data_IF_950930320493
#
_entry.id   IF_950930320493
#
_cell.length_a   1.000
_cell.length_b   1.000
_cell.length_c   1.000
_cell.angle_alpha   90.00
_cell.angle_beta   90.00
_cell.angle_gamma   90.00
#
_symmetry.space_group_name_H-M   'P 1'
#
loop_
_entity.id
_entity.type
_entity.pdbx_description
1 polymer ?
#
# COMPACT_ATOMS: atom_id res chain seq x y z
N UNK A 1 -3.44 23.09 11.00
CA UNK A 1 -2.19 23.58 11.90
C UNK A 1 -1.13 23.86 10.87
N UNK A 2 -1.06 23.88 9.46
CA UNK A 2 0.06 24.78 8.48
C UNK A 2 -0.69 25.87 8.37
N UNK A 3 -2.45 26.25 8.33
CA UNK A 3 -2.85 27.80 8.06
C UNK A 3 -2.48 28.37 9.31
N UNK A 4 -2.80 27.35 10.39
CA UNK A 4 -2.77 28.59 11.64
C UNK A 4 -1.28 28.95 11.75
N UNK A 5 -0.21 28.26 11.48
CA UNK A 5 1.34 28.89 11.61
C UNK A 5 1.43 30.01 10.79
N UNK A 6 0.43 29.52 8.99
CA UNK A 6 1.01 30.80 8.52
C UNK A 6 0.18 32.13 9.06
N UNK A 7 -0.96 32.12 9.65
CA UNK A 7 -1.53 33.30 10.35
C UNK A 7 -0.90 33.56 10.78
N UNK A 8 -0.09 33.07 12.34
CA UNK A 8 0.34 33.42 12.85
C UNK A 8 2.74 33.82 12.20
N UNK A 9 2.28 34.08 11.19
CA UNK A 9 3.38 34.84 10.41
C UNK A 9 4.61 33.94 9.98
N UNK A 10 4.38 32.54 10.43
CA UNK A 10 5.70 31.58 10.33
C UNK A 10 5.62 31.41 8.62
N UNK A 11 6.97 30.94 7.47
CA UNK A 11 7.22 30.78 6.84
C UNK A 11 7.40 29.43 6.82
N UNK A 12 6.12 28.57 6.06
CA UNK A 12 6.01 26.66 6.03
C UNK A 12 6.60 26.44 5.02
N UNK A 13 7.50 25.64 4.95
CA UNK A 13 8.41 24.97 4.02
C UNK A 13 7.57 23.30 3.93
N UNK A 14 7.00 22.79 3.15
CA UNK A 14 6.57 21.56 2.43
C UNK A 14 7.42 20.48 1.91
N UNK A 15 7.82 19.83 1.98
CA UNK A 15 8.23 18.70 0.87
C UNK A 15 7.80 17.85 0.59
N UNK A 16 6.38 17.39 -0.57
CA UNK A 16 5.68 16.60 -0.63
C UNK A 16 5.33 16.34 -1.90
N UNK A 17 4.63 15.08 -2.71
CA UNK A 17 4.28 14.39 -3.45
C UNK A 17 2.39 14.94 -3.72
N UNK A 18 1.78 14.80 -2.09
CA UNK A 18 0.36 14.98 -2.46
C UNK A 18 -0.16 16.03 -2.72
N UNK A 19 -0.58 16.97 -3.62
CA UNK A 19 -0.52 18.08 -3.80
C UNK A 19 -2.15 18.44 -3.68
N UNK A 20 -3.05 17.83 -3.53
CA UNK A 20 -4.37 17.99 -3.68
C UNK A 20 -4.43 18.96 -2.00
N UNK A 21 -3.94 18.65 -1.15
CA UNK A 21 -4.66 19.17 0.38
C UNK A 21 -3.60 20.70 0.39
N UNK A 22 -3.08 20.53 -0.26
CA UNK A 22 -1.96 21.91 -0.61
C UNK A 22 -2.37 22.77 -0.77
N UNK A 23 -3.73 22.52 -1.99
CA UNK A 23 -3.62 23.40 -3.17
C UNK A 23 -4.28 25.10 -2.82
N UNK A 24 -5.18 25.01 -1.31
CA UNK A 24 -5.42 26.51 -1.23
C UNK A 24 -4.53 27.45 -0.12
N UNK A 25 -3.61 26.51 0.41
CA UNK A 25 -2.38 26.86 1.79
C UNK A 25 -1.19 27.58 0.72
N UNK A 26 -0.81 27.12 -0.97
CA UNK A 26 0.90 27.31 -1.26
C UNK A 26 0.45 28.06 -1.89
N UNK A 27 1.51 29.23 -2.11
CA UNK A 27 1.62 30.46 -2.44
C UNK A 27 2.51 30.35 -3.76
N UNK A 28 3.48 29.09 -3.07
CA UNK A 28 5.10 29.06 -4.33
C UNK A 28 5.12 27.64 -4.26
N UNK A 29 4.89 27.06 -5.32
CA UNK A 29 5.51 25.52 -5.72
C UNK A 29 6.92 25.19 -6.33
N UNK A 30 7.90 24.78 -5.59
CA UNK A 30 9.32 24.53 -6.66
C UNK A 30 9.05 22.53 -6.85
N UNK A 31 9.20 22.77 -8.27
CA UNK A 31 9.51 21.54 -8.87
C UNK A 31 10.68 20.90 -8.76
N UNK A 32 11.63 20.05 -8.29
CA UNK A 32 12.58 19.17 -8.33
C UNK A 32 13.09 18.29 -8.94
N UNK A 33 13.93 18.54 -10.11
CA UNK A 33 14.46 17.23 -10.92
C UNK A 33 15.92 17.25 -11.02
N UNK A 34 16.71 15.78 -10.56
CA UNK A 34 17.91 15.56 -10.47
C UNK A 34 18.54 16.86 -9.99
N UNK A 35 18.43 16.91 -8.29
CA UNK A 35 18.61 17.40 -6.93
C UNK A 35 18.67 19.32 -7.26
N UNK A 36 18.46 19.70 -8.66
CA UNK A 36 18.17 20.67 -8.91
C UNK A 36 16.26 21.63 -8.93
N UNK A 37 16.36 22.97 -8.70
CA UNK A 37 14.75 23.42 -8.72
C UNK A 37 14.84 23.31 -10.80
N UNK A 38 14.07 22.83 -11.14
CA UNK A 38 13.62 23.34 -12.15
C UNK A 38 12.76 24.11 -12.71
N UNK A 39 11.47 23.86 -12.05
CA UNK A 39 10.29 25.41 -12.05
C UNK A 39 10.19 25.91 -10.91
N UNK A 40 9.71 26.94 -10.77
CA UNK A 40 8.72 27.76 -9.74
C UNK A 40 7.48 28.10 -10.50
N UNK A 41 6.69 27.53 -9.78
CA UNK A 41 5.28 27.76 -9.93
C UNK A 41 4.20 28.94 -8.90
N UNK A 42 3.94 29.80 -9.16
CA UNK A 42 2.79 31.01 -8.32
C UNK A 42 1.65 30.19 -7.74
N UNK A 43 0.96 30.67 -7.30
CA UNK A 43 -0.44 30.22 -7.08
C UNK A 43 -0.91 29.94 -8.19
N UNK A 44 -1.18 31.55 -9.14
CA UNK A 44 -2.12 30.92 -10.26
C UNK A 44 -1.50 30.04 -11.13
N UNK A 45 -0.40 29.71 -11.38
CA UNK A 45 0.24 28.77 -11.96
C UNK A 45 -0.41 27.61 -11.85
N UNK A 46 -0.45 27.49 -10.32
CA UNK A 46 -0.71 26.00 -9.66
C UNK A 46 -2.09 25.81 -9.68
N UNK A 47 -3.15 26.76 -10.19
CA UNK A 47 -4.55 26.96 -9.99
C UNK A 47 -4.83 26.51 -11.72
N UNK A 48 -3.67 26.59 -12.33
CA UNK A 48 -4.23 26.67 -14.19
C UNK A 48 -3.57 25.39 -14.50
N UNK A 49 -2.77 25.13 -13.38
CA UNK A 49 -2.28 23.42 -14.33
C UNK A 49 -3.33 22.65 -14.50
N UNK A 50 -2.71 22.06 -16.26
CA UNK A 50 -3.32 20.64 -16.35
C UNK A 50 -3.03 19.30 -16.02
N UNK A 51 -3.64 18.06 -16.32
CA UNK A 51 -3.63 16.82 -16.42
C UNK A 51 -2.22 16.63 -16.81
N UNK A 52 -1.87 17.02 -18.14
CA UNK A 52 -0.06 16.91 -18.80
C UNK A 52 0.28 17.43 -18.16
N UNK A 53 0.54 18.56 -17.48
CA UNK A 53 1.43 19.12 -17.10
C UNK A 53 2.04 18.43 -15.11
N UNK A 54 0.83 17.76 -14.80
CA UNK A 54 1.20 17.49 -14.01
C UNK A 54 1.57 15.72 -14.21
N UNK A 55 1.08 14.76 -15.27
CA UNK A 55 2.06 13.47 -15.17
C UNK A 55 3.55 13.88 -15.91
N UNK A 56 3.63 15.37 -16.78
CA UNK A 56 5.20 15.22 -17.18
C UNK A 56 6.18 15.60 -16.21
N UNK A 57 5.49 16.05 -14.98
CA UNK A 57 5.77 16.31 -13.91
C UNK A 57 6.53 14.86 -12.92
N UNK A 58 5.05 14.15 -13.16
CA UNK A 58 4.83 12.97 -12.37
C UNK A 58 4.81 13.32 -10.94
N UNK A 59 4.17 14.11 -10.80
CA UNK A 59 3.19 14.36 -9.69
C UNK A 59 2.06 14.23 -9.75
N UNK A 60 1.58 14.20 -8.34
CA UNK A 60 -0.42 13.58 -8.10
C UNK A 60 -1.10 14.75 -8.52
N UNK A 61 -2.36 14.18 -8.56
CA UNK A 61 -3.18 15.67 -9.46
C UNK A 61 -3.66 16.70 -8.10
N UNK A 62 -3.79 17.29 -8.50
CA UNK A 62 -4.29 18.62 -7.08
C UNK A 62 -5.99 18.27 -7.42
N UNK A 63 -6.51 17.75 -8.30
CA UNK A 63 -8.03 17.35 -8.24
C UNK A 63 -8.54 16.01 -8.55
N UNK A 64 -9.26 15.95 -7.12
CA UNK A 64 -9.38 14.21 -7.30
C UNK A 64 -10.85 14.20 -8.21
N UNK A 65 -11.48 14.97 -8.38
CA UNK A 65 -12.78 15.15 -9.08
C UNK A 65 -11.85 14.77 -10.94
N UNK A 66 -10.69 15.19 -11.25
CA UNK A 66 -10.18 14.33 -12.16
C UNK A 66 -9.56 13.08 -12.35
N UNK A 67 -9.88 12.68 -11.44
CA UNK A 67 -9.86 11.08 -11.79
C UNK A 67 -11.23 10.04 -12.09
N UNK A 68 -11.25 9.83 -13.62
CA UNK A 68 -12.02 9.05 -13.95
C UNK A 68 -11.76 7.78 -13.73
N UNK A 69 -12.25 6.85 -12.77
CA UNK A 69 -12.46 5.49 -12.15
C UNK A 69 -13.59 4.83 -13.72
N UNK A 70 -13.07 4.39 -14.93
CA UNK A 70 -13.88 3.39 -15.51
C UNK A 70 -14.00 2.03 -14.58
N UNK A 71 -14.54 2.34 -14.03
CA UNK A 71 -15.23 0.17 -13.26
C UNK A 71 -15.34 -0.16 -14.63
N UNK A 72 -14.23 -1.41 -15.07
CA UNK A 72 -15.21 -2.36 -15.77
C UNK A 72 -15.93 -2.85 -15.25
N UNK A 73 -17.33 -3.02 -15.52
CA UNK A 73 -18.45 -3.46 -15.20
C UNK A 73 -18.33 -5.32 -14.94
N UNK A 74 -17.53 -5.48 -15.65
CA UNK A 74 -17.13 -7.16 -16.42
C UNK A 74 -16.56 -8.03 -15.08
N UNK A 75 -15.99 -7.32 -14.04
CA UNK A 75 -15.63 -8.36 -12.54
C UNK A 75 -16.61 -9.02 -11.63
N UNK A 76 -17.84 -8.84 -11.70
CA UNK A 76 -18.75 -9.05 -11.22
C UNK A 76 -18.99 -10.44 -11.39
N UNK A 77 -18.29 -11.65 -10.82
CA UNK A 77 -18.49 -12.30 -11.28
C UNK A 77 -19.28 -12.90 -10.15
N UNK A 78 -20.64 -12.90 -10.14
CA UNK A 78 -21.91 -13.82 -9.16
C UNK A 78 -21.06 -15.25 -9.14
N UNK A 79 -20.16 -15.74 -8.09
CA UNK A 79 -19.69 -16.57 -7.63
C UNK A 79 -20.61 -16.61 -6.26
N UNK A 80 -21.73 -17.91 -5.96
CA UNK A 80 -22.57 -18.28 -5.27
C UNK A 80 -21.82 -18.21 -3.30
N UNK A 81 -20.42 -17.98 -3.93
CA UNK A 81 -19.80 -18.38 -2.27
C UNK A 81 -17.90 -17.46 -2.66
N UNK A 82 -17.77 -16.93 -1.77
CA UNK A 82 -16.78 -15.77 -1.72
C UNK A 82 -15.43 -16.76 -1.88
N UNK A 83 -14.45 -16.54 -2.46
CA UNK A 83 -13.24 -17.38 -2.64
C UNK A 83 -12.02 -17.03 -1.14
N UNK A 84 -12.73 -16.14 -0.41
CA UNK A 84 -11.86 -15.93 1.16
C UNK A 84 -12.95 -15.33 2.12
N UNK A 85 -13.13 -15.74 2.94
CA UNK A 85 -14.63 -15.38 4.16
C UNK A 85 -13.82 -15.25 5.62
N UNK A 86 -14.11 -14.22 6.27
CA UNK A 86 -13.71 -14.51 7.88
C UNK A 86 -15.23 -13.80 8.53
N UNK A 87 -15.61 -14.82 9.04
CA UNK A 87 -16.41 -14.79 10.10
C UNK A 87 -16.01 -14.66 11.89
N UNK A 88 -17.10 -13.90 12.22
CA UNK A 88 -17.23 -13.12 13.69
C UNK A 88 -15.50 -13.13 14.64
N UNK A 89 -14.73 -12.23 13.63
CA UNK A 89 -13.54 -12.01 13.85
C UNK A 89 -13.26 -10.72 14.75
N UNK A 90 -12.84 -11.51 16.16
CA UNK A 90 -12.57 -10.21 17.46
C UNK A 90 -10.96 -10.63 17.83
N UNK A 91 -10.69 -9.26 18.20
CA UNK A 91 -9.19 -8.89 18.51
C UNK A 91 -8.81 -7.90 19.61
N UNK A 92 -8.39 -8.16 21.04
CA UNK A 92 -7.77 -7.23 21.84
C UNK A 92 -6.33 -7.19 21.90
N UNK A 93 -5.47 -6.48 22.41
CA UNK A 93 -4.40 -6.57 22.70
C UNK A 93 -4.48 -6.48 24.08
N UNK A 94 -4.83 -6.32 24.83
CA UNK A 94 -5.58 -6.35 26.10
C UNK A 94 -6.60 -6.75 26.78
N UNK A 95 -7.23 -6.98 28.04
CA UNK A 95 -8.79 -7.51 28.52
C UNK A 95 -9.29 -6.87 28.50
N UNK A 96 -9.30 -5.18 28.72
CA UNK A 96 -10.14 -4.11 28.81
C UNK A 96 -10.49 -3.37 26.89
N UNK A 97 -9.71 -3.74 26.09
CA UNK A 97 -10.25 -2.65 24.91
C UNK A 97 -10.02 -3.56 23.91
N UNK A 98 -11.02 -3.77 23.19
CA UNK A 98 -11.26 -4.96 22.23
C UNK A 98 -11.04 -3.68 20.98
N UNK A 99 -10.44 -3.76 19.68
CA UNK A 99 -9.59 -3.39 18.77
C UNK A 99 -10.95 -4.01 17.88
N UNK A 100 -11.31 -5.19 17.69
CA UNK A 100 -11.70 -5.88 16.85
C UNK A 100 -13.31 -6.43 17.40
N UNK A 101 -14.76 -6.34 16.95
CA UNK A 101 -15.58 -7.18 17.34
C UNK A 101 -16.50 -7.33 16.48
N UNK A 102 -16.34 -9.19 16.76
CA UNK A 102 -17.27 -9.31 15.53
C UNK A 102 -17.58 -9.10 13.90
N UNK A 103 -16.07 -8.72 13.23
CA UNK A 103 -15.96 -8.46 12.54
C UNK A 103 -16.09 -9.50 11.01
N UNK A 104 -16.93 -9.40 10.09
CA UNK A 104 -17.31 -9.94 9.00
C UNK A 104 -16.74 -9.73 8.10
N UNK A 105 -15.80 -10.39 6.81
CA UNK A 105 -15.32 -9.97 5.88
C UNK A 105 -15.43 -10.88 4.42
N UNK A 106 -16.06 -10.64 3.80
CA UNK A 106 -15.46 -11.36 2.39
C UNK A 106 -15.21 -11.02 1.18
N UNK A 107 -14.57 -11.79 -0.33
CA UNK A 107 -14.24 -11.46 -1.35
C UNK A 107 -13.72 -12.63 -2.23
N UNK A 108 -13.68 -11.95 -3.25
CA UNK A 108 -13.45 -12.88 -4.62
C UNK A 108 -12.15 -12.67 -4.74
N UNK A 109 -11.40 -14.13 -5.54
CA UNK A 109 -10.12 -13.71 -5.89
C UNK A 109 -9.88 -12.86 -7.18
N UNK A 110 -9.05 -11.79 -7.31
CA UNK A 110 -8.98 -10.64 -8.26
C UNK A 110 -9.99 -9.44 -7.86
N UNK A 111 -10.57 -9.52 -6.92
CA UNK A 111 -11.40 -7.77 -6.19
C UNK A 111 -10.12 -7.50 -5.42
N UNK A 112 -10.79 -6.38 -5.44
CA UNK A 112 -10.16 -5.14 -4.68
C UNK A 112 -10.90 -4.50 -3.84
N UNK A 113 -10.56 -4.78 -2.21
CA UNK A 113 -11.24 -4.74 -1.31
C UNK A 113 -10.47 -3.42 -0.58
N UNK A 114 -11.76 -2.38 -0.39
CA UNK A 114 -10.81 -0.99 0.47
C UNK A 114 -11.26 -0.97 1.99
N UNK A 115 -10.46 -1.71 2.55
CA UNK A 115 -10.76 -1.15 4.39
C UNK A 115 -10.48 0.38 4.36
N UNK A 116 -11.60 1.45 4.99
CA UNK A 116 -12.10 2.84 5.10
C UNK A 116 -12.23 3.02 6.68
N UNK A 117 -11.94 4.45 7.24
CA UNK A 117 -12.08 4.23 8.53
C UNK A 117 -11.32 5.39 9.42
N UNK A 118 -11.64 5.96 9.93
CA UNK A 118 -10.59 7.02 10.77
C UNK A 118 -9.35 6.38 11.75
N UNK A 119 -8.19 7.02 11.88
CA UNK A 119 -7.17 6.47 12.47
C UNK A 119 -6.90 5.94 14.00
N UNK A 120 -6.78 4.99 13.70
CA UNK A 120 -7.33 4.00 15.69
C UNK A 120 -8.27 2.72 15.40
N UNK A 121 -9.32 2.81 14.44
CA UNK A 121 -10.17 2.36 13.91
C UNK A 121 -9.53 0.86 13.88
N UNK A 122 -8.85 0.43 13.87
CA UNK A 122 -7.93 -1.06 13.91
C UNK A 122 -7.88 -1.59 12.48
N UNK A 123 -8.01 -0.91 11.25
CA UNK A 123 -7.63 -1.41 10.00
C UNK A 123 -6.07 -2.26 10.05
N UNK A 124 -5.50 -1.39 10.48
CA UNK A 124 -3.80 -2.09 10.26
C UNK A 124 -4.10 -3.48 10.88
N UNK A 125 -4.96 -3.33 12.26
CA UNK A 125 -4.88 -5.02 13.32
C UNK A 125 -5.65 -5.92 12.54
N UNK A 126 -6.70 -5.31 11.60
CA UNK A 126 -7.55 -6.28 11.19
C UNK A 126 -6.83 -6.87 9.55
N UNK A 127 -5.69 -6.09 8.83
CA UNK A 127 -4.98 -6.78 8.25
C UNK A 127 -3.76 -7.75 8.88
N UNK A 128 -3.42 -7.59 9.65
CA UNK A 128 -2.25 -8.49 10.63
C UNK A 128 -3.11 -9.39 11.12
N UNK A 129 -4.28 -9.33 11.27
CA UNK A 129 -4.72 -10.53 12.51
C UNK A 129 -5.45 -11.45 10.75
N UNK A 130 -5.93 -10.82 9.86
CA UNK A 130 -6.34 -11.65 8.67
C UNK A 130 -4.66 -12.14 7.42
N UNK A 131 -3.79 -12.01 8.01
CA UNK A 131 -2.37 -12.34 7.43
C UNK A 131 -1.86 -13.14 8.43
N UNK A 132 -2.35 -13.91 9.86
CA UNK A 132 -1.60 -14.68 10.85
C UNK A 132 -0.54 -14.36 11.44
N UNK A 133 -0.16 -12.59 11.07
CA UNK A 133 0.60 -11.99 12.22
C UNK A 133 0.44 -12.21 13.71
N UNK A 134 -0.78 -11.61 14.10
CA UNK A 134 -1.06 -11.75 15.01
C UNK A 134 -2.43 -12.29 15.23
N UNK A 135 -2.35 -13.42 16.67
CA UNK A 135 -3.64 -14.26 16.65
C UNK A 135 -4.77 -13.62 17.12
N UNK A 136 -5.58 -13.79 16.53
CA UNK A 136 -7.29 -13.47 16.66
C UNK A 136 -8.21 -14.00 17.98
N UNK A 137 -8.69 -13.18 18.83
CA UNK A 137 -9.39 -13.94 20.37
C UNK A 137 -10.38 -15.00 19.80
N UNK A 138 -11.23 -14.57 18.52
CA UNK A 138 -12.05 -15.41 18.27
C UNK A 138 -12.19 -15.36 16.58
N UNK A 139 -12.71 -16.01 15.97
CA UNK A 139 -13.16 -16.00 14.78
C UNK A 139 -12.28 -17.30 13.67
N UNK A 140 -13.54 -17.06 12.36
CA UNK A 140 -13.11 -18.52 11.72
C UNK A 140 -12.99 -17.86 10.50
N UNK A 141 -11.82 -18.39 9.65
CA UNK A 141 -11.33 -18.29 8.15
C UNK A 141 -11.46 -19.05 7.46
N UNK A 142 -11.74 -18.97 5.97
CA UNK A 142 -12.15 -19.59 4.85
C UNK A 142 -11.48 -19.56 3.83
N UNK A 143 -10.85 -19.86 3.19
CA UNK A 143 -10.26 -19.55 1.78
C UNK A 143 -10.77 -21.25 1.11
N UNK A 144 -11.23 -20.81 -0.60
CA UNK A 144 -12.08 -21.15 -1.51
C UNK A 144 -13.11 -22.31 -0.73
N UNK A 145 -13.57 -21.53 0.30
CA UNK A 145 -15.08 -22.63 0.93
C UNK A 145 -14.30 -23.43 1.77
N UNK A 146 -12.53 -23.41 2.41
CA UNK A 146 -12.57 -24.33 3.47
C UNK A 146 -11.93 -23.46 4.47
N UNK A 147 -12.30 -24.02 6.02
CA UNK A 147 -11.67 -23.95 6.86
C UNK A 147 -10.15 -23.63 7.01
N UNK A 148 -9.71 -22.31 7.18
CA UNK A 148 -8.42 -22.37 7.56
C UNK A 148 -7.88 -22.13 8.93
N UNK A 149 -6.78 -22.89 9.54
CA UNK A 149 -6.14 -22.45 10.92
C UNK A 149 -5.67 -21.17 10.67
N UNK A 150 -5.86 -20.28 11.53
CA UNK A 150 -5.06 -18.59 11.61
C UNK A 150 -3.57 -19.00 11.20
N UNK A 151 -3.00 -20.05 11.65
CA UNK A 151 -1.61 -19.96 11.79
C UNK A 151 -0.93 -20.42 10.52
N UNK A 152 -2.41 -20.83 9.25
CA UNK A 152 -1.73 -21.74 8.24
C UNK A 152 -1.72 -20.57 6.83
N UNK A 153 -2.95 -19.32 7.49
CA UNK A 153 -2.82 -17.75 6.32
C UNK A 153 -2.04 -17.66 5.90
N UNK A 154 -0.56 -17.51 6.53
CA UNK A 154 0.64 -17.13 5.68
C UNK A 154 0.84 -17.74 4.17
N UNK A 155 0.13 -19.19 3.91
CA UNK A 155 -0.24 -19.81 2.71
C UNK A 155 -0.50 -19.33 1.59
N UNK A 156 -1.93 -18.38 2.13
CA UNK A 156 -2.79 -17.64 0.79
C UNK A 156 -2.92 -16.39 1.03
N UNK A 157 -2.14 -15.83 2.01
CA UNK A 157 -2.23 -14.20 2.41
C UNK A 157 -0.54 -13.62 2.18
N UNK A 158 -0.43 -12.51 2.16
CA UNK A 158 0.81 -11.60 2.28
C UNK A 158 0.45 -10.13 2.63
N UNK A 159 1.33 -9.91 3.43
CA UNK A 159 1.27 -8.66 4.39
C UNK A 159 1.83 -7.79 3.93
N UNK A 160 1.83 -6.67 2.98
CA UNK A 160 2.73 -5.41 3.19
C UNK A 160 2.76 -4.49 4.55
N UNK A 161 3.72 -4.45 4.64
CA UNK A 161 3.72 -3.23 5.95
C UNK A 161 3.73 -1.90 5.53
N UNK A 162 3.47 -0.97 6.01
CA UNK A 162 3.57 0.60 5.99
C UNK A 162 4.58 1.02 5.80
N UNK A 163 5.33 0.93 6.54
CA UNK A 163 7.00 0.74 6.89
C UNK A 163 7.40 -0.38 6.27
N UNK A 164 8.08 0.00 5.33
CA UNK A 164 9.61 -0.86 3.97
C UNK A 164 10.45 -1.46 5.10
N UNK A 165 11.30 -0.52 6.01
CA UNK A 165 12.13 -0.58 6.71
C UNK A 165 11.81 -1.95 7.90
N UNK A 166 10.78 -2.32 8.55
CA UNK A 166 10.48 -3.36 9.19
C UNK A 166 10.06 -4.88 8.16
N UNK A 167 10.27 -4.54 6.81
CA UNK A 167 9.92 -5.87 6.30
C UNK A 167 11.21 -6.57 5.16
N UNK A 168 11.68 -5.28 4.94
CA UNK A 168 12.84 -5.72 4.19
C UNK A 168 14.78 -6.22 4.81
N UNK A 169 15.24 -7.60 4.66
CA UNK A 169 15.84 -8.12 5.68
C UNK A 169 17.42 -8.59 5.27
N UNK A 170 16.76 -9.16 3.98
CA UNK A 170 18.12 -9.86 2.92
C UNK A 170 19.07 -8.76 2.94
N UNK A 171 20.24 -9.13 2.13
CA UNK A 171 21.61 -8.88 1.72
C UNK A 171 20.78 -7.88 0.68
N UNK A 172 20.58 -8.53 -0.77
CA UNK A 172 20.33 -7.25 -1.85
C UNK A 172 18.75 -7.47 -2.18
N UNK A 173 18.25 -6.72 -3.13
CA UNK A 173 16.75 -7.34 -3.31
C UNK A 173 16.56 -8.27 -4.07
N UNK A 174 16.93 -8.67 -4.93
CA UNK A 174 16.71 -10.22 -5.36
C UNK A 174 16.59 -11.60 -4.31
N UNK A 175 17.78 -11.23 -3.57
CA UNK A 175 17.25 -12.35 -2.28
C UNK A 175 16.58 -12.30 -1.52
N UNK A 176 15.98 -10.42 -1.16
CA UNK A 176 14.63 -10.62 -0.86
C UNK A 176 13.41 -11.12 -1.45
N UNK A 177 13.60 -11.03 -2.75
CA UNK A 177 12.14 -11.47 -3.38
C UNK A 177 12.39 -12.94 -3.53
N UNK A 178 13.43 -13.83 -3.73
CA UNK A 178 13.61 -15.01 -3.55
C UNK A 178 13.11 -15.52 -2.17
N UNK A 179 13.50 -15.29 -1.29
CA UNK A 179 12.75 -14.86 0.40
C UNK A 179 11.32 -15.41 0.08
N UNK A 180 10.74 -14.45 -0.65
CA UNK A 180 8.89 -14.18 -0.60
C UNK A 180 8.70 -15.42 -1.24
N UNK A 181 9.13 -15.77 -2.27
CA UNK A 181 8.74 -16.81 -3.22
C UNK A 181 9.28 -18.02 -2.80
N UNK A 182 10.06 -18.50 -1.99
CA UNK A 182 10.57 -19.87 -0.93
C UNK A 182 9.50 -21.07 -1.29
N UNK A 183 8.09 -20.70 -1.09
CA UNK A 183 7.14 -22.10 -1.00
C UNK A 183 7.19 -22.47 -2.72
N UNK A 184 8.08 -22.20 -4.00
CA UNK A 184 7.50 -22.72 -5.23
C UNK A 184 8.99 -22.75 -5.83
N UNK A 185 9.68 -23.89 -5.75
CA UNK A 185 10.89 -24.18 -6.21
C UNK A 185 11.12 -23.92 -7.69
N UNK A 186 10.12 -24.33 -8.71
CA UNK A 186 10.09 -24.11 -9.82
C UNK A 186 10.12 -23.10 -10.88
N UNK A 187 9.18 -22.16 -10.64
CA UNK A 187 8.58 -21.45 -11.17
C UNK A 187 8.53 -19.80 -10.73
N UNK A 188 10.18 -20.16 -9.68
CA UNK A 188 10.21 -18.76 -9.31
C UNK A 188 11.32 -17.62 -10.40
N UNK A 189 11.86 -18.05 -10.96
CA UNK A 189 12.77 -16.75 -11.85
C UNK A 189 12.31 -15.96 -12.69
N UNK A 190 11.16 -16.94 -13.35
CA UNK A 190 10.62 -15.74 -14.32
C UNK A 190 9.20 -14.94 -13.55
N UNK A 191 8.74 -15.39 -11.93
CA UNK A 191 8.07 -14.14 -11.46
C UNK A 191 8.98 -13.40 -10.73
N UNK A 192 10.15 -13.40 -10.78
CA UNK A 192 10.97 -12.71 -9.64
C UNK A 192 11.16 -11.59 -11.07
N UNK A 193 11.98 -11.65 -12.20
CA UNK A 193 12.21 -11.12 -13.30
C UNK A 193 10.88 -10.35 -13.70
N UNK A 194 9.77 -10.83 -13.40
CA UNK A 194 8.59 -9.84 -13.82
C UNK A 194 7.80 -8.88 -12.83
N UNK A 195 8.52 -9.36 -11.83
CA UNK A 195 7.97 -8.47 -10.66
C UNK A 195 9.22 -7.08 -10.63
N UNK A 196 10.21 -7.80 -11.14
CA UNK A 196 11.74 -6.87 -11.42
C UNK A 196 11.34 -5.59 -12.21
N UNK A 197 11.20 -6.21 -13.22
CA UNK A 197 10.48 -5.53 -14.80
C UNK A 197 9.11 -4.25 -14.33
N UNK A 198 7.91 -4.96 -13.87
CA UNK A 198 6.69 -4.33 -13.51
C UNK A 198 7.26 -3.16 -12.63
N UNK A 199 7.99 -3.15 -11.65
CA UNK A 199 8.20 -2.00 -10.77
C UNK A 199 9.57 -1.22 -11.08
N UNK A 200 9.79 -1.45 -12.27
CA UNK A 200 11.18 -0.89 -12.41
C UNK A 200 12.29 -0.60 -11.54
N UNK A 201 12.62 -2.07 -10.85
CA UNK A 201 13.82 -1.51 -9.73
C UNK A 201 14.96 -2.59 -10.50
N UNK A 202 15.19 -2.82 -11.57
CA UNK A 202 16.37 -3.64 -12.28
C UNK A 202 17.93 -2.96 -11.60
N UNK A 203 17.89 -1.57 -11.86
CA UNK A 203 19.12 -0.81 -11.55
C UNK A 203 19.53 -1.22 -10.22
N UNK A 204 18.79 -1.66 -9.40
CA UNK A 204 19.25 -1.43 -7.97
C UNK A 204 19.14 -2.74 -7.14
N UNK A 205 19.02 -4.01 -8.56
CA UNK A 205 18.45 -5.20 -8.09
C UNK A 205 19.63 -5.96 -7.27
N UNK A 206 20.72 -5.82 -7.23
CA UNK A 206 21.41 -6.39 -6.20
C UNK A 206 21.92 -5.74 -4.72
N UNK A 207 21.53 -4.25 -4.94
CA UNK A 207 21.93 -3.06 -3.84
C UNK A 207 21.22 -4.01 -2.59
N UNK A 208 22.02 -3.65 -1.50
CA UNK A 208 21.13 -4.02 0.05
C UNK A 208 20.14 -3.24 -0.05
N UNK A 209 18.72 -3.56 0.41
CA UNK A 209 17.48 -2.70 1.04
C UNK A 209 17.67 -1.51 1.56
N UNK A 210 18.59 -1.05 2.67
CA UNK A 210 19.15 -0.32 3.59
C UNK A 210 18.96 1.02 3.13
N UNK A 211 19.94 0.51 1.55
CA UNK A 211 20.53 1.75 0.90
C UNK A 211 19.67 2.43 -0.20
N UNK A 212 18.31 1.77 0.17
CA UNK A 212 17.49 2.41 -0.79
C UNK A 212 16.35 3.66 0.00
N UNK A 213 16.13 3.98 -1.36
CA UNK A 213 15.27 5.52 -0.86
C UNK A 213 13.63 4.86 -0.49
N UNK A 214 13.53 5.27 0.39
CA UNK A 214 11.48 4.84 1.02
C UNK A 214 10.97 4.61 -0.35
N UNK A 215 10.80 5.55 -1.23
CA UNK A 215 9.97 4.97 -2.79
C UNK A 215 10.38 3.72 -2.87
N UNK A 216 11.72 3.84 -3.29
CA UNK A 216 12.36 2.05 -3.79
C UNK A 216 12.25 1.07 -2.56
N UNK A 217 12.07 0.97 -1.48
CA UNK A 217 11.69 0.15 -0.32
C UNK A 217 10.26 0.06 -0.60
N UNK A 218 9.50 0.67 -0.72
CA UNK A 218 7.72 0.40 -0.87
C UNK A 218 7.90 -0.26 -2.35
N UNK A 219 8.89 -0.05 -3.49
CA UNK A 219 8.70 -0.65 -4.85
C UNK A 219 9.01 -2.24 -4.37
N UNK A 220 10.28 -2.50 -3.42
CA UNK A 220 10.38 -3.42 -3.39
C UNK A 220 9.45 -4.67 -2.97
N UNK A 221 9.13 -3.94 -1.48
CA UNK A 221 7.99 -4.85 -0.52
C UNK A 221 6.88 -5.25 -1.77
N UNK A 222 6.24 -4.58 -2.65
CA UNK A 222 5.24 -4.72 -3.64
C UNK A 222 5.84 -5.59 -4.49
N UNK A 223 7.32 -5.51 -4.82
CA UNK A 223 7.82 -6.32 -6.03
C UNK A 223 7.76 -7.95 -5.01
N UNK A 224 8.22 -8.01 -4.17
CA UNK A 224 7.64 -9.21 -2.70
C UNK A 224 7.04 -10.15 -2.80
N UNK A 225 6.01 -9.06 -3.32
CA UNK A 225 4.40 -9.23 -2.73
C UNK A 225 3.83 -10.27 -4.11
N UNK A 226 4.47 -9.74 -4.96
CA UNK A 226 4.10 -10.25 -6.26
C UNK A 226 5.00 -11.56 -6.29
N UNK A 227 6.11 -11.41 -6.44
CA UNK A 227 7.16 -12.71 -6.37
C UNK A 227 6.44 -13.83 -5.29
N UNK A 228 5.77 -13.63 -4.25
CA UNK A 228 5.36 -14.32 -3.24
C UNK A 228 4.13 -15.16 -4.01
N UNK A 229 3.15 -14.87 -4.73
CA UNK A 229 2.43 -15.58 -5.87
C UNK A 229 1.28 -15.67 -4.83
N UNK A 230 0.63 -15.07 -3.46
CA UNK A 230 -0.23 -15.35 -2.87
C UNK A 230 -1.44 -15.01 -3.26
N UNK A 231 -2.39 -15.78 -3.04
CA UNK A 231 -3.71 -15.47 -3.53
C UNK A 231 -4.31 -13.96 -3.21
N UNK A 232 -3.88 -13.70 -1.86
CA UNK A 232 -4.52 -12.73 -1.06
C UNK A 232 -3.28 -11.81 -0.83
N UNK A 233 -3.19 -10.11 -1.03
CA UNK A 233 -2.15 -8.93 -0.28
C UNK A 233 -3.05 -8.24 -0.04
N UNK A 234 -2.47 -7.73 0.99
CA UNK A 234 -2.86 -6.92 1.90
C UNK A 234 -2.15 -6.26 1.93
N UNK A 235 -2.27 -4.40 1.48
CA UNK A 235 -1.29 -3.42 1.83
C UNK A 235 -1.96 -2.62 2.96
N UNK A 236 -0.76 -2.47 3.54
CA UNK A 236 -1.18 -1.27 4.66
C UNK A 236 -0.60 0.01 4.18
N UNK A 237 -1.12 0.89 3.55
CA UNK A 237 -1.24 2.45 3.31
C UNK A 237 -0.80 3.11 4.11
N UNK A 238 -0.18 3.96 4.25
CA UNK A 238 0.12 4.84 5.00
C UNK A 238 -1.42 6.09 4.40
N UNK A 239 -1.94 6.44 5.64
CA UNK A 239 -2.50 7.91 5.52
C UNK A 239 -1.16 8.71 6.31
N UNK A 240 -0.59 9.58 5.23
CA UNK A 240 0.52 10.68 5.50
C UNK A 240 0.54 11.17 4.22
#
# INVERSE_FOLDING_TARGET
IMESLKKQGHTVIVSEHRLFYLKNLVDKCLIMKDGKIDRELKKNDIDNLNDSDIRAYKLRTFKLSNIKYELKDNLIVNKQNADFKVENLSFSYDVNHSVLSNCNLEGNFGETVAIVGHNGNGKTTLGKVMSGLIKARSGQFFIEGKYTKQKNLYKSVYFVMQDADYQLYSDSVVSELMLSSMNSIKQNDEKIENAITLLNISSFRNRHPQSLSGGQKQRVTIAAAIASNKKIMIFNASQH
#
